data_IF_553240541077
#
_entry.id   IF_553240541077
#
_cell.length_a   1.000
_cell.length_b   1.000
_cell.length_c   1.000
_cell.angle_alpha   90.00
_cell.angle_beta   90.00
_cell.angle_gamma   90.00
#
_symmetry.space_group_name_H-M   'P 1'
#
loop_
_entity.id
_entity.type
_entity.pdbx_description
1 polymer ?
#
# COMPACT_ATOMS: atom_id res chain seq x y z
N UNK A 1 36.20 -0.72 -10.83
CA UNK A 1 35.55 -1.90 -11.37
C UNK A 1 34.61 -2.55 -10.06
N UNK A 2 33.41 -2.48 -10.93
CA UNK A 2 32.52 -2.69 -9.95
C UNK A 2 32.24 -4.20 -10.14
N UNK A 3 32.17 -4.26 -8.61
CA UNK A 3 32.03 -5.65 -7.46
C UNK A 3 30.49 -6.39 -8.13
N UNK A 4 30.80 -7.26 -8.50
CA UNK A 4 29.62 -8.61 -8.83
C UNK A 4 29.66 -9.37 -7.46
N UNK A 5 28.04 -9.01 -7.14
CA UNK A 5 27.43 -9.69 -5.98
C UNK A 5 27.34 -11.53 -6.34
N UNK A 6 27.61 -12.01 -5.48
CA UNK A 6 27.84 -13.53 -5.30
C UNK A 6 26.84 -14.31 -4.41
N UNK A 7 25.48 -14.03 -4.60
CA UNK A 7 24.77 -14.88 -3.80
C UNK A 7 23.32 -15.19 -4.57
N UNK A 8 22.51 -16.27 -4.15
CA UNK A 8 21.67 -16.86 -4.96
C UNK A 8 20.60 -16.04 -4.87
N UNK A 9 19.93 -14.96 -4.41
CA UNK A 9 18.82 -13.85 -4.68
C UNK A 9 19.56 -12.39 -4.48
N UNK A 10 19.80 -11.08 -5.37
CA UNK A 10 20.07 -9.91 -4.92
C UNK A 10 19.04 -9.31 -4.44
N UNK A 11 19.69 -8.55 -2.80
CA UNK A 11 18.80 -7.78 -2.52
C UNK A 11 18.37 -6.44 -3.14
N UNK A 12 16.94 -6.40 -2.57
CA UNK A 12 16.78 -5.07 -2.91
C UNK A 12 17.36 -3.42 -2.27
N UNK A 13 17.75 -2.26 -3.28
CA UNK A 13 17.90 -1.49 -2.57
C UNK A 13 17.37 -1.02 -1.05
N UNK A 14 16.25 -1.06 -1.30
CA UNK A 14 14.92 -0.78 0.24
C UNK A 14 15.97 -2.50 1.47
N UNK A 15 15.94 -3.30 1.03
CA UNK A 15 16.58 -4.53 1.76
C UNK A 15 18.24 -4.43 2.10
N UNK A 16 18.48 -3.55 1.20
CA UNK A 16 20.32 -2.92 1.29
C UNK A 16 20.32 -1.76 2.33
N UNK A 17 19.35 -1.32 2.50
CA UNK A 17 19.36 -0.15 3.66
C UNK A 17 18.97 -0.62 5.17
N UNK A 18 17.93 -1.85 4.91
CA UNK A 18 17.33 -2.32 6.34
C UNK A 18 18.52 -3.16 6.94
N UNK A 19 19.35 -4.26 5.82
CA UNK A 19 20.44 -4.89 6.62
C UNK A 19 21.64 -3.94 6.12
N UNK A 20 21.57 -2.72 6.13
CA UNK A 20 22.97 -1.79 6.69
C UNK A 20 24.11 -1.92 5.65
N UNK A 21 23.67 -2.53 4.33
CA UNK A 21 24.59 -2.99 3.47
C UNK A 21 24.64 -1.66 2.89
N UNK A 22 23.73 -0.78 2.49
CA UNK A 22 23.55 0.73 2.03
C UNK A 22 23.54 1.47 2.91
N UNK A 23 24.37 3.03 3.02
CA UNK A 23 24.26 3.74 4.16
C UNK A 23 22.73 4.70 3.89
N UNK A 24 22.21 4.50 2.59
CA UNK A 24 20.98 6.06 2.34
C UNK A 24 20.33 4.97 1.43
N UNK A 25 19.12 4.76 1.31
CA UNK A 25 18.21 5.06 0.13
C UNK A 25 17.38 5.98 -0.65
N UNK A 26 17.80 6.43 -1.25
CA UNK A 26 17.19 8.01 -2.28
C UNK A 26 16.42 7.05 -3.06
N UNK A 27 15.08 7.47 -2.65
CA UNK A 27 13.77 7.61 -3.48
C UNK A 27 14.57 7.91 -4.87
N UNK A 28 14.03 6.74 -6.34
CA UNK A 28 14.34 8.07 -7.26
C UNK A 28 13.64 9.20 -7.70
N UNK A 29 13.88 10.06 -8.11
CA UNK A 29 13.25 11.29 -8.20
C UNK A 29 11.78 11.09 -8.68
N UNK A 30 10.32 11.13 -7.79
CA UNK A 30 9.08 10.89 -8.01
C UNK A 30 8.67 10.18 -9.07
N UNK A 31 9.30 8.49 -9.10
CA UNK A 31 8.79 7.37 -10.19
C UNK A 31 6.98 8.24 -10.33
N UNK A 32 6.65 8.26 -11.18
CA UNK A 32 5.95 8.63 -12.01
C UNK A 32 4.42 7.29 -11.43
N UNK A 33 3.69 7.56 -10.85
CA UNK A 33 3.12 6.49 -9.98
C UNK A 33 1.80 6.63 -11.25
N UNK A 34 2.18 5.55 -11.93
CA UNK A 34 0.98 4.56 -12.91
C UNK A 34 -0.59 4.58 -11.72
N UNK A 35 -1.04 5.82 -11.38
CA UNK A 35 -2.16 6.08 -10.81
C UNK A 35 -3.49 5.03 -11.37
N UNK A 36 -3.32 4.81 -12.19
CA UNK A 36 -4.86 3.92 -13.36
C UNK A 36 -3.95 2.72 -12.52
N UNK A 37 -2.87 1.83 -12.71
CA UNK A 37 -2.84 0.56 -12.29
C UNK A 37 -3.10 0.70 -10.39
N UNK A 38 -3.15 1.83 -10.18
CA UNK A 38 -3.21 1.41 -8.32
C UNK A 38 -5.02 1.70 -8.17
N UNK A 39 -4.93 2.43 -8.86
CA UNK A 39 -6.96 2.58 -8.79
C UNK A 39 -7.46 1.32 -9.07
N UNK A 40 -6.94 0.41 -10.15
CA UNK A 40 -7.43 -1.02 -10.72
C UNK A 40 -7.41 -2.03 -9.15
N UNK A 41 -6.05 -2.04 -8.72
CA UNK A 41 -5.34 -2.95 -7.86
C UNK A 41 -6.29 -2.48 -6.73
N UNK A 42 -6.84 -1.02 -6.18
CA UNK A 42 -7.64 -0.36 -5.04
C UNK A 42 -9.13 -1.06 -5.54
N UNK A 43 -9.52 -0.87 -6.38
CA UNK A 43 -10.75 -1.76 -6.76
C UNK A 43 -11.04 -2.86 -6.71
N UNK A 44 -9.94 -3.80 -6.92
CA UNK A 44 -9.83 -5.04 -7.16
C UNK A 44 -9.85 -5.67 -5.62
N UNK A 45 -9.09 -4.86 -4.77
CA UNK A 45 -9.28 -5.42 -3.23
C UNK A 45 -10.33 -4.45 -2.46
N UNK A 46 -10.89 -4.20 -2.52
CA UNK A 46 -12.01 -3.67 -1.99
C UNK A 46 -13.45 -4.64 -2.53
N UNK A 47 -13.12 -4.95 -3.98
CA UNK A 47 -14.44 -5.94 -3.98
C UNK A 47 -14.25 -7.57 -3.83
N UNK A 48 -12.42 -7.12 -3.68
CA UNK A 48 -12.62 -8.79 -2.91
C UNK A 48 -12.25 -8.89 -1.62
N UNK A 49 -12.81 -7.69 -0.63
CA UNK A 49 -12.88 -7.54 0.88
C UNK A 49 -10.94 -7.72 1.79
N UNK A 50 -10.50 -7.15 0.66
CA UNK A 50 -8.82 -7.19 1.33
C UNK A 50 -8.85 -5.85 2.66
N UNK A 51 -9.89 -4.84 1.90
CA UNK A 51 -10.00 -3.66 2.86
C UNK A 51 -11.59 -3.09 3.17
N UNK A 52 -11.59 -2.61 4.05
CA UNK A 52 -13.52 -1.90 3.71
C UNK A 52 -12.91 -0.42 4.43
N UNK A 53 -14.09 0.25 4.13
CA UNK A 53 -13.82 1.87 3.82
C UNK A 53 -14.91 2.36 4.75
N UNK A 54 -14.83 2.59 5.97
CA UNK A 54 -15.81 3.61 7.11
C UNK A 54 -15.81 4.73 6.63
N UNK A 55 -17.32 5.78 6.56
CA UNK A 55 -17.30 7.01 6.26
C UNK A 55 -17.95 7.39 7.70
N UNK A 56 -17.60 8.09 8.18
CA UNK A 56 -18.27 8.09 9.74
C UNK A 56 -17.91 7.08 10.51
N UNK A 57 -19.10 6.26 10.77
CA UNK A 57 -19.48 5.50 11.58
C UNK A 57 -19.90 4.34 11.01
N UNK A 58 -20.34 4.50 9.67
CA UNK A 58 -20.88 3.71 8.27
C UNK A 58 -19.91 2.57 7.81
N UNK A 59 -19.91 1.64 7.44
CA UNK A 59 -19.32 1.00 6.55
C UNK A 59 -20.03 1.25 4.91
N UNK A 60 -18.96 1.52 4.18
CA UNK A 60 -19.55 1.24 2.73
C UNK A 60 -19.71 -0.21 1.99
N UNK A 61 -21.07 -0.22 1.58
CA UNK A 61 -20.74 -1.61 1.08
C UNK A 61 -20.47 -1.54 -0.32
N UNK A 62 -20.90 -1.04 -1.33
CA UNK A 62 -20.16 -0.14 -2.43
C UNK A 62 -19.64 0.41 -2.80
N UNK A 63 -18.52 0.56 -4.27
CA UNK A 63 -18.51 2.00 -4.85
C UNK A 63 -19.23 2.99 -4.77
N UNK A 64 -20.45 2.55 -5.44
CA UNK A 64 -21.38 3.56 -6.34
C UNK A 64 -22.35 3.94 -5.11
N UNK A 65 -22.17 3.48 -3.80
CA UNK A 65 -23.04 4.00 -2.57
C UNK A 65 -22.71 5.43 -2.71
N UNK A 66 -24.20 6.15 -2.30
CA UNK A 66 -23.94 7.42 -2.01
C UNK A 66 -23.92 7.87 -0.80
N UNK A 67 -23.16 8.99 -0.30
CA UNK A 67 -22.69 9.64 1.04
C UNK A 67 -22.95 11.01 1.18
N UNK A 68 -23.81 10.95 2.41
CA UNK A 68 -23.86 13.01 2.85
C UNK A 68 -22.34 13.52 2.96
N UNK A 69 -21.79 14.21 2.67
CA UNK A 69 -20.47 14.88 2.71
C UNK A 69 -20.65 15.99 3.47
N UNK A 70 -19.91 16.35 4.76
CA UNK A 70 -19.80 17.38 6.03
C UNK A 70 -18.53 17.91 5.66
N UNK A 71 -17.72 18.90 6.41
CA UNK A 71 -16.42 19.20 6.89
C UNK A 71 -16.11 18.48 8.23
N UNK A 72 -16.82 17.55 8.77
CA UNK A 72 -16.43 16.93 9.86
C UNK A 72 -16.57 15.60 9.20
N UNK A 73 -17.02 15.34 8.11
CA UNK A 73 -17.00 13.13 7.53
C UNK A 73 -15.39 13.33 7.69
N UNK A 74 -15.12 11.85 8.39
CA UNK A 74 -13.92 11.16 8.10
C UNK A 74 -14.30 9.86 7.13
N UNK A 75 -13.00 9.85 6.67
CA UNK A 75 -13.08 8.31 5.53
C UNK A 75 -12.11 7.90 6.18
N UNK A 76 -12.09 6.42 6.46
CA UNK A 76 -11.33 5.67 7.43
C UNK A 76 -11.04 4.50 6.30
N UNK A 77 -10.01 4.33 6.43
CA UNK A 77 -9.65 2.78 5.23
C UNK A 77 -9.28 1.78 6.22
N UNK A 78 -9.83 0.66 6.61
CA UNK A 78 -9.29 -0.29 7.75
C UNK A 78 -9.00 -1.76 6.68
N UNK A 79 -7.48 -2.27 6.87
CA UNK A 79 -7.18 -3.54 6.57
C UNK A 79 -7.56 -4.60 7.52
N UNK A 80 -7.89 -5.67 7.15
CA UNK A 80 -7.65 -6.88 8.09
C UNK A 80 -6.73 -7.33 7.97
N UNK A 81 -5.90 -7.40 9.17
CA UNK A 81 -4.34 -8.31 9.35
C UNK A 81 -4.87 -9.61 9.86
N UNK A 82 -5.17 -10.79 9.42
CA UNK A 82 -5.17 -12.09 9.92
C UNK A 82 -3.93 -11.73 11.06
N UNK A 83 -4.84 -12.51 12.93
CA UNK A 83 -3.39 -12.92 13.51
C UNK A 83 -3.07 -13.78 13.03
N UNK A 84 -1.63 -13.87 13.48
CA UNK A 84 -0.99 -15.26 13.49
C UNK A 84 -0.67 -15.95 15.29
N UNK A 85 -1.21 -16.75 15.63
CA UNK A 85 -1.73 -17.06 16.94
C UNK A 85 -2.10 -18.93 17.45
N UNK A 86 -0.99 -19.56 17.17
CA UNK A 86 -0.99 -20.98 17.65
C UNK A 86 0.31 -21.33 17.80
#
# INVERSE_FOLDING_TARGET
KASVFRGLVQPTEAEQVLNGQLREYRLPASRQLDWKKQFSTAVEAFEQNGFFILIDNTQAETLDQSFSVSPRTEVSFVKLTPLVGG
#
